data_IF_464100893099
#
_entry.id   IF_464100893099
#
_cell.length_a   1.000
_cell.length_b   1.000
_cell.length_c   1.000
_cell.angle_alpha   90.00
_cell.angle_beta   90.00
_cell.angle_gamma   90.00
#
_symmetry.space_group_name_H-M   'P 1'
#
loop_
_entity.id
_entity.type
_entity.pdbx_description
1 polymer ?
#
# COMPACT_ATOMS: atom_id res chain seq x y z
N UNK A 1 10.61 -22.34 8.33
CA UNK A 1 10.89 -22.10 7.57
C UNK A 1 11.89 -21.21 7.33
N UNK A 2 12.72 -21.84 5.93
CA UNK A 2 13.88 -21.50 5.90
C UNK A 2 13.72 -20.20 4.92
N UNK A 3 14.18 -18.80 4.96
CA UNK A 3 14.13 -17.84 4.16
C UNK A 3 15.32 -18.38 2.92
N UNK A 4 16.51 -18.87 3.30
CA UNK A 4 17.87 -19.68 2.12
C UNK A 4 17.20 -19.76 1.47
N UNK A 5 15.84 -21.24 1.95
CA UNK A 5 15.75 -21.92 0.14
C UNK A 5 14.88 -21.31 -0.64
N UNK A 6 14.61 -20.06 -0.08
CA UNK A 6 13.70 -19.53 -1.24
C UNK A 6 14.34 -18.93 -2.24
N UNK A 7 15.96 -18.64 -2.27
CA UNK A 7 16.85 -18.24 -3.56
C UNK A 7 16.21 -16.73 -3.80
N UNK A 8 16.44 -16.01 -2.86
CA UNK A 8 15.82 -14.39 -3.24
C UNK A 8 16.43 -13.71 -3.97
N UNK A 9 16.63 -12.73 -5.06
CA UNK A 9 17.38 -11.53 -5.54
C UNK A 9 18.31 -10.93 -3.99
N UNK A 10 19.41 -10.49 -4.45
CA UNK A 10 20.06 -9.92 -3.13
C UNK A 10 19.84 -8.40 -2.98
N UNK A 11 19.13 -8.67 -1.72
CA UNK A 11 18.64 -6.54 -1.64
C UNK A 11 19.74 -5.92 -1.52
N UNK A 12 20.86 -5.98 -0.95
CA UNK A 12 22.11 -5.04 -0.60
C UNK A 12 23.48 -5.64 -1.74
N UNK A 13 22.48 -5.86 -2.98
CA UNK A 13 23.72 -5.90 -4.19
C UNK A 13 22.99 -4.84 -5.00
N UNK A 14 24.64 -4.09 -5.83
CA UNK A 14 23.96 -3.12 -7.03
C UNK A 14 24.25 -4.16 -8.23
N UNK A 15 23.87 -3.35 -9.62
CA UNK A 15 23.39 -4.20 -10.81
C UNK A 15 24.73 -5.08 -11.22
N UNK A 16 25.87 -4.71 -10.33
CA UNK A 16 27.33 -5.75 -10.87
C UNK A 16 27.28 -6.28 -10.07
N UNK A 17 26.41 -6.72 -8.74
CA UNK A 17 26.18 -7.84 -7.88
C UNK A 17 27.57 -7.21 -6.82
N UNK A 18 27.94 -5.63 -6.63
CA UNK A 18 28.69 -5.63 -5.70
C UNK A 18 27.73 -5.26 -4.09
N UNK A 19 28.34 -5.59 -3.22
CA UNK A 19 27.41 -5.45 -1.86
C UNK A 19 27.59 -3.64 -1.42
N UNK A 20 26.10 -3.38 -1.42
CA UNK A 20 25.85 -2.21 -0.71
C UNK A 20 25.90 -1.90 0.88
N UNK A 21 26.82 -1.17 1.22
CA UNK A 21 27.30 -0.79 2.74
C UNK A 21 27.00 0.39 3.15
N UNK A 22 26.54 1.24 2.55
CA UNK A 22 26.37 3.09 2.66
C UNK A 22 24.88 3.31 2.55
N UNK A 23 24.01 4.55 2.95
CA UNK A 23 23.00 4.77 2.88
C UNK A 23 22.62 5.53 1.46
N UNK A 24 23.75 5.93 0.58
CA UNK A 24 24.08 6.81 -0.15
C UNK A 24 23.37 5.86 -1.19
N UNK A 25 24.22 4.59 -1.43
CA UNK A 25 24.09 3.28 -2.33
C UNK A 25 23.20 2.97 -2.34
N UNK A 26 22.39 2.98 -0.95
CA UNK A 26 21.13 2.17 -1.49
C UNK A 26 20.01 2.64 -2.00
N UNK A 27 20.00 4.32 -1.65
CA UNK A 27 18.76 4.83 -2.28
C UNK A 27 19.42 4.95 -3.61
N UNK A 28 20.68 5.02 -3.79
CA UNK A 28 20.84 4.51 -5.62
C UNK A 28 20.08 3.47 -6.08
N UNK A 29 20.02 2.55 -5.18
CA UNK A 29 20.04 1.24 -5.91
C UNK A 29 18.15 1.27 -5.92
N UNK A 30 17.89 1.75 -4.34
CA UNK A 30 16.46 1.80 -4.62
C UNK A 30 15.49 2.54 -5.85
N UNK A 31 15.82 3.81 -6.50
CA UNK A 31 15.45 4.35 -7.70
C UNK A 31 15.56 3.54 -8.46
N UNK A 32 16.73 2.72 -8.98
CA UNK A 32 16.86 1.82 -10.02
C UNK A 32 15.71 0.70 -9.73
N UNK A 33 15.85 0.11 -8.68
CA UNK A 33 14.66 -1.19 -8.08
C UNK A 33 13.29 -0.34 -8.23
N UNK A 34 12.84 0.67 -8.13
CA UNK A 34 11.65 1.53 -7.88
C UNK A 34 11.30 1.40 -9.47
N UNK A 35 12.29 1.96 -10.71
CA UNK A 35 11.62 2.24 -11.55
C UNK A 35 11.78 0.70 -12.53
N UNK A 36 12.80 -0.49 -12.20
CA UNK A 36 12.73 -1.48 -12.57
C UNK A 36 10.97 -2.43 -12.26
N UNK A 37 10.60 -2.44 -11.02
CA UNK A 37 9.73 -2.88 -10.66
C UNK A 37 8.02 -2.69 -11.44
N UNK A 38 8.28 -0.93 -11.02
CA UNK A 38 7.61 0.03 -11.74
C UNK A 38 7.18 -0.63 -13.50
N UNK A 39 8.15 -1.08 -13.86
CA UNK A 39 8.09 -1.22 -15.26
C UNK A 39 7.40 -2.57 -15.41
N UNK A 40 8.52 -3.40 -14.85
CA UNK A 40 8.03 -5.11 -15.34
C UNK A 40 6.88 -5.42 -14.60
N UNK A 41 6.15 -5.15 -12.97
CA UNK A 41 4.94 -5.75 -12.76
C UNK A 41 3.94 -4.36 -12.18
N UNK A 42 4.28 -3.18 -11.82
CA UNK A 42 2.97 -2.62 -11.76
C UNK A 42 2.30 -1.98 -13.13
N UNK A 43 3.60 -1.46 -13.78
CA UNK A 43 3.16 -0.68 -15.02
C UNK A 43 3.48 0.96 -14.40
N UNK A 44 4.67 1.55 -15.80
CA UNK A 44 4.41 3.30 -15.76
C UNK A 44 3.20 3.87 -15.95
N UNK A 45 2.75 4.63 -15.49
CA UNK A 45 1.53 5.36 -15.80
C UNK A 45 2.18 6.73 -16.76
N UNK A 46 1.72 6.59 -17.87
CA UNK A 46 2.15 7.79 -19.13
C UNK A 46 2.55 9.40 -18.33
N UNK A 47 3.13 9.78 -18.45
CA UNK A 47 3.37 10.86 -17.94
C UNK A 47 2.74 12.17 -18.92
N UNK A 48 1.70 12.69 -18.22
CA UNK A 48 0.46 13.53 -18.33
C UNK A 48 0.37 14.30 -17.51
N UNK A 49 0.06 15.92 -17.99
CA UNK A 49 -0.27 17.03 -16.77
C UNK A 49 -1.73 16.73 -16.61
N UNK A 50 -2.32 15.96 -15.94
CA UNK A 50 -2.88 15.69 -15.05
C UNK A 50 -3.61 16.94 -13.80
N UNK A 51 -4.03 18.06 -14.11
CA UNK A 51 -4.74 18.71 -13.05
C UNK A 51 -5.47 18.17 -12.43
N UNK A 52 -5.42 18.25 -10.92
CA UNK A 52 -6.56 17.72 -9.58
C UNK A 52 -6.98 19.17 -9.19
N UNK A 53 -8.36 19.05 -9.39
CA UNK A 53 -8.98 20.43 -7.94
C UNK A 53 -10.00 19.39 -7.31
N UNK A 54 -9.86 20.36 -6.16
CA UNK A 54 -10.76 19.67 -5.06
C UNK A 54 -11.83 20.55 -4.65
N UNK A 55 -13.44 19.91 -4.63
CA UNK A 55 -14.07 20.91 -3.71
C UNK A 55 -14.84 19.56 -2.92
N UNK A 56 -14.59 20.17 -1.06
CA UNK A 56 -15.39 20.04 -0.73
C UNK A 56 -17.28 20.23 -0.61
N UNK A 57 -17.61 19.24 -0.85
CA UNK A 57 -19.25 18.97 -1.17
C UNK A 57 -20.26 18.50 -0.42
N UNK A 58 -19.72 18.04 0.85
CA UNK A 58 -20.28 17.84 2.23
C UNK A 58 -19.20 18.05 3.33
N UNK A 59 -20.29 18.79 4.92
CA UNK A 59 -19.19 18.92 6.08
C UNK A 59 -20.35 18.39 7.16
N UNK A 60 -20.33 17.93 7.88
CA UNK A 60 -20.72 17.83 9.67
C UNK A 60 -19.54 18.05 10.24
N UNK A 61 -19.61 19.38 11.23
CA UNK A 61 -18.97 19.52 11.77
C UNK A 61 -20.40 19.52 13.27
N UNK A 62 -21.06 19.05 13.48
CA UNK A 62 -21.59 19.32 14.77
C UNK A 62 -22.51 18.19 15.33
N UNK A 63 -22.61 16.79 14.47
CA UNK A 63 -23.39 15.64 15.16
C UNK A 63 -22.23 14.39 14.98
N UNK A 64 -21.51 14.76 13.94
CA UNK A 64 -20.63 13.82 13.57
C UNK A 64 -20.20 13.12 14.84
N UNK A 65 -19.86 11.92 15.51
CA UNK A 65 -19.53 11.13 16.85
C UNK A 65 -19.81 11.98 17.97
N UNK A 66 -21.05 12.31 17.83
CA UNK A 66 -21.66 13.37 19.11
C UNK A 66 -20.89 14.60 18.57
N UNK A 67 -20.23 15.23 17.76
CA UNK A 67 -19.72 16.92 17.68
C UNK A 67 -18.27 16.78 18.14
N UNK A 68 -17.71 15.53 18.40
CA UNK A 68 -15.90 15.33 18.39
C UNK A 68 -15.10 15.18 17.15
N UNK A 69 -16.03 15.18 16.22
CA UNK A 69 -15.04 14.76 15.26
C UNK A 69 -15.87 15.69 14.05
N UNK A 70 -15.11 16.03 12.83
CA UNK A 70 -15.79 16.70 11.80
C UNK A 70 -15.85 15.46 10.33
N UNK A 71 -16.73 15.32 9.80
CA UNK A 71 -16.71 14.72 8.72
C UNK A 71 -17.13 15.87 7.22
N UNK A 72 -15.96 15.29 6.30
CA UNK A 72 -15.96 16.27 4.93
C UNK A 72 -16.20 15.36 3.53
N UNK A 73 -17.11 15.79 2.37
CA UNK A 73 -16.67 14.86 1.41
C UNK A 73 -16.00 15.68 0.58
N UNK A 74 -14.72 15.30 -0.12
CA UNK A 74 -14.07 16.30 -1.13
C UNK A 74 -14.10 15.60 -2.43
N UNK A 75 -15.29 15.97 -3.11
CA UNK A 75 -15.13 16.07 -5.13
C UNK A 75 -13.28 16.33 -5.35
N UNK A 76 -13.05 15.21 -6.21
CA UNK A 76 -11.44 15.35 -6.99
C UNK A 76 -12.33 15.22 -8.25
N UNK A 77 -11.86 16.81 -8.92
CA UNK A 77 -11.83 16.31 -10.55
C UNK A 77 -10.46 16.84 -10.61
N UNK A 78 -10.31 15.42 -11.46
CA UNK A 78 -8.85 14.80 -12.52
C UNK A 78 -9.25 15.48 -13.73
N UNK A 79 -8.58 16.32 -15.04
CA UNK A 79 -8.83 16.70 -16.08
C UNK A 79 -7.07 16.77 -16.65
N UNK A 80 -7.12 16.08 -18.19
CA UNK A 80 -6.40 16.39 -18.72
C UNK A 80 -6.89 16.39 -20.37
N UNK A 81 -5.92 17.35 -21.51
CA UNK A 81 -6.23 16.81 -23.30
C UNK A 81 -7.87 17.05 -23.05
N UNK A 82 -8.33 18.41 -22.00
CA UNK A 82 -10.20 18.54 -22.65
C UNK A 82 -11.27 17.35 -21.82
N UNK A 83 -10.74 16.21 -21.29
CA UNK A 83 -11.16 15.76 -20.84
C UNK A 83 -11.23 15.22 -19.01
N UNK A 84 -12.34 14.77 -18.07
CA UNK A 84 -12.26 15.24 -17.07
C UNK A 84 -12.82 14.01 -16.16
N UNK A 85 -12.44 13.28 -15.08
CA UNK A 85 -12.83 12.30 -14.43
C UNK A 85 -13.15 12.82 -12.90
N UNK A 86 -14.47 12.51 -12.71
CA UNK A 86 -14.71 13.05 -10.87
C UNK A 86 -15.35 11.99 -10.08
N UNK A 87 -14.19 12.12 -8.86
CA UNK A 87 -14.20 10.86 -7.76
C UNK A 87 -14.08 11.23 -6.50
N UNK A 88 -14.38 10.72 -5.61
CA UNK A 88 -14.36 11.42 -4.49
C UNK A 88 -13.57 10.69 -3.38
N UNK A 89 -13.74 11.19 -2.34
CA UNK A 89 -13.05 10.49 -0.64
C UNK A 89 -14.00 11.56 0.08
N UNK A 90 -14.02 10.62 1.41
CA UNK A 90 -14.43 11.16 2.66
C UNK A 90 -13.42 11.09 3.74
N UNK A 91 -13.67 12.01 4.36
CA UNK A 91 -12.73 12.69 5.21
C UNK A 91 -13.04 12.99 7.07
N UNK A 92 -12.93 12.02 7.87
CA UNK A 92 -12.92 12.04 9.37
C UNK A 92 -11.87 12.44 9.89
N UNK A 93 -12.13 13.67 10.68
CA UNK A 93 -10.71 14.44 11.59
C UNK A 93 -11.40 14.43 12.63
N UNK A 94 -10.62 14.13 14.06
CA UNK A 94 -11.28 14.62 15.19
C UNK A 94 -10.77 15.84 15.82
N UNK A 95 -11.86 16.91 16.47
CA UNK A 95 -11.34 18.14 17.28
C UNK A 95 -10.24 18.02 17.82
N UNK A 96 -9.41 18.79 17.24
CA UNK A 96 -7.80 18.32 18.52
C UNK A 96 -7.05 20.00 18.57
N UNK A 97 -6.52 20.26 19.21
CA UNK A 97 -5.68 21.31 19.38
C UNK A 97 -4.38 21.06 18.79
N UNK A 98 -4.01 19.99 18.57
CA UNK A 98 -2.73 19.08 17.99
C UNK A 98 -3.04 18.74 16.66
N UNK A 99 -1.83 19.09 15.79
CA UNK A 99 -1.80 18.02 14.32
C UNK A 99 -2.30 16.86 14.43
N UNK A 100 -3.26 16.32 13.43
CA UNK A 100 -3.81 14.93 13.24
C UNK A 100 -3.34 14.47 12.43
N UNK A 101 -2.51 13.18 12.86
CA UNK A 101 -2.00 12.12 11.55
C UNK A 101 -2.89 11.40 10.99
N UNK A 102 -2.93 11.06 10.07
CA UNK A 102 -4.09 10.24 9.18
C UNK A 102 -4.28 9.01 8.65
N UNK A 103 -4.67 8.06 8.58
CA UNK A 103 -4.83 6.68 8.40
C UNK A 103 -5.75 6.93 6.92
N UNK A 104 -4.80 6.62 5.87
CA UNK A 104 -5.92 6.94 4.27
C UNK A 104 -6.04 5.78 3.85
N UNK A 105 -7.03 4.99 3.34
CA UNK A 105 -7.46 3.76 3.24
C UNK A 105 -8.12 3.99 2.04
N UNK A 106 -7.65 3.03 1.38
CA UNK A 106 -8.48 2.45 -0.23
C UNK A 106 -9.50 1.32 -0.27
N UNK A 107 -10.67 1.37 0.04
CA UNK A 107 -12.07 0.62 0.58
C UNK A 107 -12.43 -0.12 -0.65
N UNK A 108 -13.10 -0.97 -0.86
CA UNK A 108 -13.84 -1.72 -1.29
C UNK A 108 -15.86 -1.12 -1.65
N UNK A 109 -15.77 -0.32 -0.68
CA UNK A 109 -17.02 -0.18 -0.39
C UNK A 109 -16.96 1.82 -0.67
N UNK A 110 -18.30 2.07 -1.77
CA UNK A 110 -18.02 4.29 -1.43
C UNK A 110 -18.76 4.26 -0.04
N UNK A 111 -19.30 3.68 0.44
CA UNK A 111 -19.38 4.85 2.02
C UNK A 111 -18.16 4.50 3.13
N UNK A 112 -17.99 5.50 3.38
CA UNK A 112 -17.39 6.07 4.75
C UNK A 112 -17.81 5.03 5.80
N UNK A 113 -18.80 4.75 6.24
CA UNK A 113 -19.20 3.59 7.13
C UNK A 113 -18.96 2.33 6.85
N UNK A 114 -18.16 1.70 7.25
CA UNK A 114 -17.89 0.16 6.94
C UNK A 114 -18.23 -0.49 8.12
N UNK A 115 -18.89 -1.71 8.49
CA UNK A 115 -18.86 -2.08 9.43
C UNK A 115 -17.37 -2.71 10.61
N UNK A 116 -16.29 -2.87 9.23
CA UNK A 116 -15.27 -3.64 9.39
C UNK A 116 -14.44 -2.38 10.22
N UNK A 117 -14.51 -1.09 9.55
CA UNK A 117 -13.52 -0.19 9.96
C UNK A 117 -14.26 1.06 10.90
N UNK A 118 -13.53 0.64 12.29
CA UNK A 118 -13.97 1.23 13.72
C UNK A 118 -13.88 3.18 13.56
N UNK A 119 -14.13 3.85 12.57
CA UNK A 119 -13.81 5.49 12.24
C UNK A 119 -14.29 5.98 14.07
N UNK A 120 -14.94 5.95 14.42
CA UNK A 120 -15.37 6.40 15.88
C UNK A 120 -14.32 6.56 16.62
N UNK A 121 -13.28 5.15 16.86
CA UNK A 121 -12.68 4.38 17.57
C UNK A 121 -11.39 5.26 16.93
N UNK A 122 -10.98 5.45 15.70
CA UNK A 122 -9.65 6.11 15.17
C UNK A 122 -10.18 7.51 15.49
N UNK A 123 -11.16 8.28 15.09
CA UNK A 123 -11.09 9.71 15.60
C UNK A 123 -10.88 9.61 17.40
N UNK A 124 -11.30 8.72 18.30
CA UNK A 124 -11.10 9.06 19.81
C UNK A 124 -9.46 8.62 19.69
N UNK A 125 -8.93 7.95 19.33
CA UNK A 125 -7.01 7.85 19.28
C UNK A 125 -6.60 9.12 18.58
N UNK A 126 -7.47 9.71 18.37
CA UNK A 126 -6.36 11.23 17.80
C UNK A 126 -5.71 11.17 16.34
N UNK A 127 -6.60 9.95 15.91
CA UNK A 127 -6.72 9.77 14.14
C UNK A 127 -7.57 10.15 13.46
N UNK A 128 -6.89 10.78 12.09
CA UNK A 128 -7.87 11.09 10.80
C UNK A 128 -8.37 10.24 10.35
N UNK A 129 -9.23 9.62 9.71
CA UNK A 129 -9.66 8.71 8.54
C UNK A 129 -9.82 9.41 7.30
N UNK A 130 -8.77 8.96 6.08
CA UNK A 130 -9.12 9.39 4.86
C UNK A 130 -9.48 8.07 4.16
N UNK A 131 -10.95 7.98 3.38
CA UNK A 131 -11.19 6.76 2.60
C UNK A 131 -11.60 7.03 1.45
N UNK A 132 -11.23 6.23 0.13
CA UNK A 132 -11.23 6.57 -1.00
C UNK A 132 -12.00 4.99 -1.79
N UNK A 133 -13.27 5.24 -2.22
CA UNK A 133 -13.29 4.26 -2.84
C UNK A 133 -12.84 3.89 -4.44
N UNK A 134 -12.04 2.60 -4.57
CA UNK A 134 -11.55 2.10 -5.46
C UNK A 134 -11.90 2.13 -7.43
N UNK A 135 -13.27 2.03 -6.58
CA UNK A 135 -14.10 1.78 -8.00
C UNK A 135 -14.73 3.26 -8.48
N UNK A 136 -14.76 4.47 -7.62
CA UNK A 136 -15.04 5.56 -8.21
C UNK A 136 -14.08 6.07 -8.79
N UNK A 137 -12.55 6.15 -8.82
CA UNK A 137 -11.39 5.89 -9.36
C UNK A 137 -10.93 5.43 -10.65
N UNK A 138 -11.14 4.69 -10.68
CA UNK A 138 -11.27 3.52 -11.93
C UNK A 138 -11.61 1.74 -11.32
N UNK A 139 -12.56 1.49 -12.21
CA UNK A 139 -13.37 0.16 -12.51
C UNK A 139 -12.64 -1.14 -12.00
N UNK A 140 -12.78 -2.18 -11.48
CA UNK A 140 -11.94 -3.55 -10.87
C UNK A 140 -11.94 -4.22 -12.32
N UNK A 141 -11.84 -3.68 -13.63
CA UNK A 141 -11.63 -4.69 -14.73
C UNK A 141 -10.85 -4.31 -16.26
N UNK A 142 -11.40 -4.79 -17.06
CA UNK A 142 -10.03 -4.80 -18.02
C UNK A 142 -10.62 -3.05 -19.37
N UNK A 143 -11.44 -2.68 -18.72
CA UNK A 143 -11.69 -1.60 -19.49
C UNK A 143 -10.86 -0.19 -18.90
N UNK A 144 -10.55 0.24 -19.90
CA UNK A 144 -8.86 1.77 -19.44
C UNK A 144 -9.82 2.99 -19.87
N UNK A 145 -10.86 2.48 -20.35
CA UNK A 145 -11.66 4.09 -20.98
C UNK A 145 -12.85 4.68 -20.08
N UNK A 146 -12.58 3.51 -18.83
CA UNK A 146 -12.89 3.85 -17.96
C UNK A 146 -12.40 4.59 -16.44
N UNK A 147 -13.53 5.79 -15.97
CA UNK A 147 -12.51 6.12 -14.70
C UNK A 147 -11.40 7.75 -14.96
N UNK A 148 -10.59 7.12 -14.41
CA UNK A 148 -9.36 8.34 -14.59
C UNK A 148 -8.30 7.49 -15.23
N UNK A 149 -8.65 6.03 -15.80
CA UNK A 149 -7.62 5.14 -16.75
C UNK A 149 -7.83 5.76 -18.25
N UNK A 150 -8.91 6.72 -18.66
CA UNK A 150 -8.95 7.43 -20.19
C UNK A 150 -8.32 8.26 -20.09
N UNK A 151 -7.83 9.53 -18.66
CA UNK A 151 -7.16 10.27 -18.72
C UNK A 151 -5.59 9.83 -18.76
N UNK A 152 -4.91 8.43 -19.12
CA UNK A 152 -3.79 8.18 -18.98
C UNK A 152 -3.98 7.60 -20.37
N UNK A 153 -5.17 6.14 -20.63
CA UNK A 153 -5.24 5.67 -22.16
C UNK A 153 -6.48 6.44 -22.90
N UNK A 154 -6.30 7.53 -23.66
CA UNK A 154 -7.98 7.80 -24.58
C UNK A 154 -8.54 6.72 -25.26
N UNK A 155 -7.63 5.82 -25.91
CA UNK A 155 -8.00 5.13 -26.25
C UNK A 155 -8.19 3.30 -26.13
N UNK A 156 -7.60 3.29 -24.81
CA UNK A 156 -7.90 2.44 -23.67
C UNK A 156 -6.88 0.86 -23.90
N UNK A 157 -5.63 1.74 -24.87
CA UNK A 157 -4.89 0.45 -25.41
C UNK A 157 -3.73 0.48 -24.51
N UNK A 158 -3.11 -0.34 -24.24
CA UNK A 158 -1.74 -0.26 -23.11
C UNK A 158 -0.97 -0.69 -23.77
N UNK A 159 0.46 -0.59 -23.81
CA UNK A 159 2.07 -0.81 -23.86
C UNK A 159 2.19 -1.93 -23.05
N UNK A 160 3.38 -2.71 -23.31
CA UNK A 160 3.69 -4.08 -22.56
C UNK A 160 4.05 -3.29 -21.04
N UNK A 161 4.95 -2.23 -21.02
CA UNK A 161 4.52 -1.92 -19.60
C UNK A 161 4.61 -0.68 -18.96
N UNK A 162 2.96 -0.44 -19.49
CA UNK A 162 1.80 1.02 -19.22
C UNK A 162 1.00 0.23 -17.64
N UNK A 163 1.45 1.40 -16.96
CA UNK A 163 0.34 0.99 -15.68
C UNK A 163 -0.71 0.46 -16.03
N UNK A 164 -0.62 -0.54 -14.61
CA UNK A 164 -2.13 -1.24 -14.10
C UNK A 164 -2.86 -0.28 -13.61
N UNK A 165 -4.08 -0.94 -12.89
CA UNK A 165 -5.50 -0.51 -12.08
C UNK A 165 -4.80 -0.35 -10.99
N UNK A 166 -3.55 -1.36 -10.54
CA UNK A 166 -2.93 -1.07 -9.19
C UNK A 166 -2.08 0.36 -9.20
N UNK A 167 -1.68 0.52 -9.74
CA UNK A 167 -0.50 1.88 -10.36
C UNK A 167 -1.88 3.26 -10.60
N UNK A 168 -2.85 3.36 -11.03
CA UNK A 168 -3.77 3.69 -10.89
C UNK A 168 -4.46 4.31 -9.67
N UNK A 169 -4.84 3.07 -8.81
CA UNK A 169 -5.22 3.48 -7.12
C UNK A 169 -4.03 3.83 -6.66
N UNK A 170 -2.93 3.72 -6.39
CA UNK A 170 -1.89 4.14 -6.09
C UNK A 170 -1.67 5.31 -5.93
N UNK A 171 -2.06 6.06 -7.34
CA UNK A 171 -2.18 7.51 -8.32
C UNK A 171 -2.77 8.63 -7.26
N UNK A 172 -4.39 7.76 -7.15
CA UNK A 172 -4.86 8.38 -6.38
C UNK A 172 -5.29 8.65 -5.04
N UNK A 173 -4.54 7.56 -4.35
CA UNK A 173 -3.93 8.05 -3.05
C UNK A 173 -2.85 9.18 -2.91
N UNK A 174 -2.03 9.26 -3.64
CA UNK A 174 -1.16 10.67 -4.36
C UNK A 174 -2.28 11.92 -3.89
N UNK A 175 -2.97 11.47 -4.85
CA UNK A 175 -3.70 12.78 -5.28
C UNK A 175 -4.87 13.23 -3.70
N UNK A 176 -5.11 11.76 -2.60
CA UNK A 176 -5.74 12.57 -1.60
C UNK A 176 -4.33 13.04 -0.98
N UNK A 177 -3.29 12.70 -0.93
CA UNK A 177 -1.71 13.19 0.04
C UNK A 177 -1.99 14.57 -0.48
N UNK A 178 -1.84 14.88 -1.49
CA UNK A 178 -1.96 16.34 -2.16
C UNK A 178 -3.00 17.83 -1.44
N UNK A 179 -4.35 17.11 -1.25
CA UNK A 179 -4.99 17.48 -0.51
C UNK A 179 -4.96 17.67 0.74
N UNK A 180 -4.37 16.63 1.89
CA UNK A 180 -4.15 16.77 2.90
C UNK A 180 -2.93 17.63 3.37
N UNK A 181 -2.06 17.76 2.88
CA UNK A 181 -0.81 18.95 2.52
C UNK A 181 -1.33 20.15 2.90
N UNK A 182 -2.69 20.31 2.13
CA UNK A 182 -3.18 22.02 2.60
C UNK A 182 -3.72 21.90 3.64
N UNK A 183 -4.17 20.66 4.43
CA UNK A 183 -4.86 21.09 5.52
C UNK A 183 -3.94 21.48 7.27
N UNK A 184 -4.48 22.78 7.63
CA UNK A 184 -3.71 22.86 8.15
C UNK A 184 -3.88 22.24 10.22
N UNK A 185 -5.16 21.16 10.20
CA UNK A 185 -5.22 20.53 11.20
C UNK A 185 -4.63 19.27 11.13
N UNK A 186 -3.79 19.27 9.76
CA UNK A 186 -3.16 17.44 9.71
C UNK A 186 -2.04 17.32 9.78
N UNK A 187 -1.74 16.41 10.04
CA UNK A 187 -0.25 16.13 10.71
C UNK A 187 0.38 15.51 9.29
N UNK A 188 0.72 16.32 7.77
CA UNK A 188 1.19 15.91 7.12
C UNK A 188 2.64 14.89 7.17
N UNK A 189 3.24 14.69 7.88
CA UNK A 189 4.38 13.97 7.72
C UNK A 189 3.94 12.86 8.96
N UNK A 190 2.59 12.59 8.53
CA UNK A 190 2.08 11.27 9.79
C UNK A 190 0.76 10.76 8.90
N UNK A 191 1.02 10.71 7.06
CA UNK A 191 -0.19 9.97 6.94
C UNK A 191 0.59 8.09 6.44
N UNK A 192 -0.69 7.60 7.09
CA UNK A 192 -0.44 5.99 7.23
C UNK A 192 -1.39 5.78 5.63
N UNK A 193 -0.69 4.96 4.56
CA UNK A 193 -1.38 4.20 3.65
C UNK A 193 -2.00 3.09 3.87
N UNK A 194 -3.01 2.37 3.77
CA UNK A 194 -3.65 1.07 4.28
C UNK A 194 -4.61 0.85 3.55
N UNK A 195 -4.88 -0.55 3.10
CA UNK A 195 -5.62 -1.01 2.00
C UNK A 195 -5.39 -2.92 2.33
N UNK A 196 -6.58 -3.49 1.81
CA UNK A 196 -6.63 -5.31 2.35
C UNK A 196 -6.83 -5.34 1.03
N UNK A 197 -6.03 -6.33 0.58
CA UNK A 197 -6.14 -7.32 -0.34
C UNK A 197 -5.31 -6.83 -1.81
N UNK A 198 -6.10 -6.78 -2.58
CA UNK A 198 -5.23 -5.94 -3.97
C UNK A 198 -5.34 -4.47 -3.38
N UNK A 199 -5.99 -3.65 -2.38
CA UNK A 199 -5.66 -2.36 -2.34
C UNK A 199 -4.31 -2.29 -1.20
N UNK A 200 -4.41 -3.70 0.05
CA UNK A 200 -3.17 -3.70 0.51
C UNK A 200 -1.94 -3.71 -0.73
N UNK A 201 -2.08 -3.99 -1.38
CA UNK A 201 -0.65 -4.28 -2.80
C UNK A 201 -0.59 -2.58 -3.21
N UNK A 202 -1.77 -2.01 -3.06
CA UNK A 202 -1.69 -0.82 -3.72
C UNK A 202 -1.46 0.06 -2.78
N UNK A 203 -1.88 -0.05 -1.34
CA UNK A 203 -1.16 0.88 0.09
C UNK A 203 0.28 0.43 -0.52
N UNK A 204 0.78 -0.32 -0.03
CA UNK A 204 2.25 -0.91 -0.55
C UNK A 204 3.29 -0.13 -1.46
N UNK A 205 2.37 -0.38 -2.38
CA UNK A 205 2.89 0.30 -3.34
C UNK A 205 3.21 1.83 -3.92
N UNK A 206 1.81 2.34 -3.55
CA UNK A 206 1.96 3.88 -2.79
C UNK A 206 2.84 4.49 -2.11
N UNK A 207 3.00 3.63 -1.21
CA UNK A 207 4.19 4.08 0.23
C UNK A 207 5.26 4.01 -0.85
N UNK A 208 5.53 2.52 -1.29
CA UNK A 208 7.50 2.52 -1.87
C UNK A 208 7.54 3.87 -3.36
N UNK A 209 6.44 3.86 -3.69
CA UNK A 209 6.68 5.39 -4.63
C UNK A 209 6.15 6.70 -4.37
N UNK A 210 6.02 6.92 -3.47
CA UNK A 210 5.75 8.51 -2.68
C UNK A 210 5.85 8.55 -1.26
N UNK A 211 7.55 9.20 -1.03
CA UNK A 211 7.86 9.67 0.10
C UNK A 211 7.32 9.82 1.55
N UNK A 212 5.90 10.61 0.57
CA UNK A 212 5.17 11.03 2.19
C UNK A 212 4.45 10.89 3.07
N UNK A 213 4.23 9.31 2.55
CA UNK A 213 3.71 8.28 3.37
C UNK A 213 5.26 7.64 4.36
N UNK A 214 4.21 8.36 5.74
CA UNK A 214 4.77 7.83 6.92
C UNK A 214 5.14 6.52 7.41
N UNK A 215 3.84 5.27 6.60
CA UNK A 215 3.53 3.75 7.07
C UNK A 215 2.93 3.45 5.88
N UNK A 216 3.07 2.45 5.48
CA UNK A 216 2.37 1.65 4.95
C UNK A 216 2.09 0.47 5.11
N UNK A 217 0.56 -0.10 5.29
CA UNK A 217 0.02 -1.07 6.25
C UNK A 217 -0.88 -1.92 5.50
N UNK A 218 -0.33 -2.62 4.58
CA UNK A 218 -0.78 -3.83 3.32
C UNK A 218 -1.47 -4.52 4.50
N UNK A 219 -2.34 -4.83 4.40
CA UNK A 219 -3.68 -6.12 5.26
C UNK A 219 -3.44 -7.37 3.65
N UNK A 220 -3.37 -8.76 4.09
CA UNK A 220 -3.76 -9.96 3.77
C UNK A 220 -3.02 -9.24 2.27
N UNK A 221 -2.19 -8.72 1.97
CA UNK A 221 -1.67 -8.46 0.70
C UNK A 221 -1.37 -9.37 -0.48
N UNK A 222 -0.39 -10.42 -0.32
CA UNK A 222 -0.28 -11.86 -1.09
C UNK A 222 0.58 -11.72 -2.05
N UNK A 223 0.37 -12.33 -2.69
CA UNK A 223 1.26 -11.97 -3.95
C UNK A 223 1.15 -11.21 -4.55
N UNK A 224 2.13 -10.36 -5.04
CA UNK A 224 2.64 -9.12 -5.84
C UNK A 224 1.98 -7.85 -4.96
N UNK A 225 2.22 -8.34 -3.53
CA UNK A 225 1.80 -7.34 -2.05
C UNK A 225 3.02 -7.64 -1.66
N UNK A 226 3.16 -7.93 -0.25
CA UNK A 226 3.93 -8.29 0.72
C UNK A 226 4.83 -9.85 0.75
N UNK A 227 3.88 -10.82 0.18
CA UNK A 227 4.00 -12.05 0.31
C UNK A 227 5.40 -12.53 -0.74
N UNK A 228 6.65 -13.03 -0.52
CA UNK A 228 7.65 -13.58 -1.43
C UNK A 228 6.86 -14.23 -2.58
N UNK A 229 7.18 -14.16 -3.75
CA UNK A 229 6.56 -15.06 -4.90
C UNK A 229 7.34 -16.25 -4.38
N UNK A 230 9.00 -16.55 -4.24
CA UNK A 230 9.66 -17.73 -4.92
C UNK A 230 9.19 -18.36 -3.21
N UNK A 231 9.10 -19.65 -3.62
CA UNK A 231 8.56 -20.51 -2.59
C UNK A 231 7.12 -20.13 -2.19
N UNK A 232 6.58 -19.48 -2.33
CA UNK A 232 5.12 -19.26 -2.08
C UNK A 232 3.86 -20.44 -2.27
N UNK A 233 3.62 -20.69 -1.18
CA UNK A 233 2.36 -21.85 -1.07
C UNK A 233 0.83 -21.55 -1.52
N UNK A 234 0.50 -20.02 -1.56
CA UNK A 234 -0.48 -19.40 -1.69
C UNK A 234 -0.69 -18.99 -2.86
N UNK A 235 -1.46 -17.90 -3.56
CA UNK A 235 -1.46 -17.47 -4.83
C UNK A 235 -0.10 -17.21 -5.42
N UNK A 236 -0.35 -17.93 -6.78
CA UNK A 236 0.93 -17.59 -7.71
C UNK A 236 1.07 -16.68 -8.70
N UNK A 237 2.10 -16.17 -9.37
CA UNK A 237 1.72 -15.02 -10.38
C UNK A 237 1.61 -15.33 -11.62
N UNK A 238 1.06 -16.62 -12.01
CA UNK A 238 0.61 -16.68 -12.82
C UNK A 238 -1.50 -16.80 -12.97
N UNK A 239 -1.63 -17.16 -11.26
CA UNK A 239 -3.24 -17.10 -11.07
C UNK A 239 -3.69 -15.82 -11.25
N UNK A 240 -2.79 -14.71 -10.34
CA UNK A 240 -3.18 -13.48 -9.95
C UNK A 240 -3.15 -12.60 -11.91
N UNK A 241 -2.10 -12.86 -12.66
CA UNK A 241 -2.13 -12.40 -14.04
C UNK A 241 -3.18 -13.18 -15.00
N UNK A 242 -3.41 -14.17 -14.79
CA UNK A 242 -4.28 -14.81 -15.77
C UNK A 242 -6.36 -13.89 -14.91
N UNK A 243 -6.25 -14.48 -13.75
CA UNK A 243 -7.51 -13.47 -13.33
C UNK A 243 -7.57 -11.98 -13.27
N UNK A 244 -7.07 -11.18 -13.10
CA UNK A 244 -6.32 -9.84 -13.18
C UNK A 244 -5.58 -9.41 -14.06
N UNK A 245 -5.15 -9.51 -15.30
CA UNK A 245 -4.50 -9.01 -15.98
C UNK A 245 -4.14 -7.81 -16.12
N UNK A 246 -5.60 -7.08 -15.68
CA UNK A 246 -5.68 -5.57 -15.57
C UNK A 246 -5.08 -4.92 -14.71
N UNK A 247 -4.29 -5.41 -13.79
CA UNK A 247 -3.79 -5.14 -12.41
C UNK A 247 -2.43 -4.62 -12.68
N UNK A 248 -1.74 -5.33 -13.48
CA UNK A 248 -0.40 -4.99 -13.55
C UNK A 248 0.27 -4.51 -15.07
N UNK A 249 1.41 -4.18 -14.94
CA UNK A 249 1.54 -4.62 -16.71
C UNK A 249 1.65 -5.20 -17.18
N UNK A 250 1.73 -5.76 -18.74
CA UNK A 250 1.39 -7.08 -19.37
C UNK A 250 2.95 -7.49 -19.12
N UNK A 251 3.77 -6.82 -19.28
CA UNK A 251 5.35 -7.59 -19.22
C UNK A 251 5.43 -8.14 -18.08
N UNK A 252 4.59 -8.68 -17.31
CA UNK A 252 4.72 -8.95 -15.66
C UNK A 252 3.92 -10.66 -15.74
N UNK A 253 3.46 -11.34 -17.03
CA UNK A 253 2.83 -12.11 -17.49
C UNK A 253 4.28 -13.51 -17.92
N UNK A 254 5.41 -12.65 -18.30
CA UNK A 254 6.45 -13.38 -18.70
C UNK A 254 7.26 -14.34 -17.82
N UNK A 255 6.69 -13.57 -16.40
CA UNK A 255 6.95 -14.68 -15.04
C UNK A 255 6.23 -15.81 -14.74
N UNK A 256 4.90 -15.76 -15.28
CA UNK A 256 3.73 -17.12 -15.51
C UNK A 256 4.70 -18.07 -15.25
N UNK A 257 4.14 -19.38 -14.75
CA UNK A 257 5.14 -20.43 -14.29
C UNK A 257 6.56 -20.46 -14.33
N UNK A 258 6.98 -19.04 -14.18
CA UNK A 258 8.68 -19.41 -14.09
C UNK A 258 9.31 -18.16 -13.43
N UNK A 259 8.46 -18.57 -11.92
CA UNK A 259 9.07 -17.33 -10.67
C UNK A 259 10.61 -16.87 -10.82
N UNK A 260 11.41 -18.02 -10.61
CA UNK A 260 13.08 -18.44 -10.65
C UNK A 260 13.64 -17.08 -11.79
N UNK A 261 12.67 -16.86 -12.67
CA UNK A 261 13.25 -15.92 -13.80
C UNK A 261 13.18 -14.42 -13.55
N UNK A 262 12.15 -14.31 -12.45
CA UNK A 262 11.86 -12.98 -11.73
C UNK A 262 13.03 -12.13 -11.17
N UNK A 263 13.58 -11.57 -11.59
CA UNK A 263 14.87 -10.60 -11.54
C UNK A 263 14.76 -9.72 -10.11
N UNK A 264 13.32 -9.60 -9.40
CA UNK A 264 12.91 -9.25 -8.19
C UNK A 264 12.47 -10.14 -7.08
N UNK A 265 11.95 -9.63 -6.06
CA UNK A 265 10.70 -10.54 -5.25
C UNK A 265 10.07 -9.48 -4.36
N UNK A 266 8.98 -9.79 -3.68
CA UNK A 266 8.18 -8.61 -2.95
C UNK A 266 8.85 -8.02 -1.59
N UNK A 267 10.24 -8.90 -0.94
CA UNK A 267 10.94 -8.22 -0.24
C UNK A 267 11.49 -6.79 -0.24
N UNK A 268 11.78 -6.71 -1.80
CA UNK A 268 12.37 -5.28 -2.43
C UNK A 268 10.84 -4.59 -2.39
N UNK A 269 10.17 -5.10 -2.79
CA UNK A 269 8.93 -3.27 -2.70
C UNK A 269 9.01 -3.37 -1.37
N UNK A 270 8.90 -3.99 -0.66
CA UNK A 270 8.63 -4.05 1.09
C UNK A 270 10.03 -2.76 1.01
N UNK A 271 10.85 -3.10 0.51
CA UNK A 271 12.32 -2.15 1.35
C UNK A 271 12.38 -0.73 0.53
N UNK A 272 11.91 -0.42 -0.73
CA UNK A 272 11.36 0.72 -1.09
C UNK A 272 10.75 1.48 -0.41
N UNK A 273 10.17 1.25 0.88
CA UNK A 273 9.62 2.22 2.05
C UNK A 273 10.80 2.48 3.05
N UNK A 274 11.57 2.19 3.28
CA UNK A 274 12.98 2.12 3.71
C UNK A 274 12.87 3.95 3.97
N UNK A 275 13.69 4.62 5.05
CA UNK A 275 13.68 4.40 6.53
C UNK A 275 12.06 4.16 7.34
N UNK A 276 11.30 4.60 6.33
CA UNK A 276 9.47 4.94 6.93
C UNK A 276 8.98 3.35 7.24
N UNK A 277 8.19 3.46 7.99
CA UNK A 277 7.88 2.49 8.78
C UNK A 277 6.58 1.25 7.85
N UNK A 278 6.26 0.31 7.77
CA UNK A 278 5.10 -0.86 7.24
C UNK A 278 5.31 -1.06 8.40
N UNK A 279 3.82 -1.92 8.09
CA UNK A 279 2.85 -2.82 9.06
C UNK A 279 2.23 -3.61 8.10
N UNK A 280 2.96 -5.52 7.75
CA UNK A 280 2.39 -6.18 7.32
C UNK A 280 1.65 -6.83 7.91
N UNK A 281 0.27 -7.40 7.49
CA UNK A 281 -1.04 -8.20 8.64
C UNK A 281 -1.50 -9.11 7.26
N UNK A 282 -1.59 -10.14 8.23
CA UNK A 282 -1.66 -11.48 7.49
C UNK A 282 -3.03 -12.28 8.20
N UNK A 283 -4.20 -13.04 7.67
CA UNK A 283 -4.41 -13.91 8.07
C UNK A 283 -4.49 -15.53 8.47
N UNK A 284 -4.18 -15.69 9.91
CA UNK A 284 -3.85 -17.10 9.94
C UNK A 284 -4.25 -18.24 9.23
N UNK A 285 -5.26 -18.51 8.69
CA UNK A 285 -5.98 -18.94 7.89
C UNK A 285 -6.22 -18.23 6.50
N UNK A 286 -5.73 -17.55 5.89
CA UNK A 286 -5.68 -16.98 4.51
C UNK A 286 -4.64 -17.63 4.01
N UNK A 287 -4.52 -18.79 3.33
CA UNK A 287 -3.47 -19.72 3.07
C UNK A 287 -3.38 -19.34 1.58
N UNK A 288 -4.49 -18.83 1.01
CA UNK A 288 -4.11 -17.67 -0.16
C UNK A 288 -3.77 -16.95 -0.48
N UNK A 289 -2.96 -15.79 0.37
CA UNK A 289 -2.12 -14.61 0.82
C UNK A 289 -0.93 -15.57 1.42
N UNK A 290 -0.74 -16.42 1.45
CA UNK A 290 0.14 -17.18 2.59
C UNK A 290 0.82 -16.07 3.10
N UNK A 291 0.18 -16.22 4.77
CA UNK A 291 0.58 -15.54 5.56
C UNK A 291 2.58 -15.88 6.54
N UNK A 292 2.97 -16.51 6.00
CA UNK A 292 4.32 -17.11 5.87
C UNK A 292 5.03 -16.56 5.16
N UNK A 293 5.01 -16.19 4.19
CA UNK A 293 5.36 -15.48 2.61
C UNK A 293 5.52 -13.97 3.06
N UNK A 294 4.55 -13.62 3.34
CA UNK A 294 4.38 -12.09 4.09
C UNK A 294 5.35 -11.40 5.33
N UNK A 295 5.55 -12.90 6.12
CA UNK A 295 6.41 -12.58 7.06
C UNK A 295 7.74 -12.40 6.82
N UNK A 296 7.90 -14.05 6.13
CA UNK A 296 9.41 -13.89 5.46
C UNK A 296 10.02 -12.45 4.45
N UNK A 297 8.88 -12.19 3.97
CA UNK A 297 9.29 -10.76 2.55
C UNK A 297 9.54 -9.42 4.17
N UNK A 298 9.20 -9.55 5.06
CA UNK A 298 9.45 -8.59 6.10
C UNK A 298 10.53 -8.97 6.91
N UNK A 299 10.91 -9.65 6.97
CA UNK A 299 12.41 -10.38 7.50
C UNK A 299 13.15 -10.27 5.79
N UNK A 300 13.22 -10.60 5.02
CA UNK A 300 14.02 -10.75 4.00
C UNK A 300 14.33 -8.81 3.78
N UNK A 301 13.33 -7.83 3.87
CA UNK A 301 13.55 -6.20 3.39
C UNK A 301 14.35 -5.97 5.15
N UNK A 302 14.55 -6.28 5.85
CA UNK A 302 14.82 -5.92 6.95
C UNK A 302 16.74 -5.18 6.81
N UNK A 303 17.01 -6.02 6.48
CA UNK A 303 18.61 -5.20 6.05
C UNK A 303 18.46 -3.98 5.74
N UNK A 304 17.35 -3.52 5.13
CA UNK A 304 18.00 -2.46 4.68
C UNK A 304 17.54 -1.39 5.57
N UNK A 305 16.51 -1.95 6.39
CA UNK A 305 16.12 -1.05 7.65
C UNK A 305 17.60 -0.68 8.54
N UNK A 306 18.38 -1.90 9.16
CA UNK A 306 19.57 -1.64 9.63
C UNK A 306 20.54 -0.98 8.74
N UNK A 307 21.27 -1.11 7.74
CA UNK A 307 21.81 -0.44 7.34
C UNK A 307 21.38 0.88 7.15
N UNK A 308 20.18 1.25 7.46
CA UNK A 308 19.99 2.93 7.62
C UNK A 308 19.83 3.47 9.06
N UNK A 309 20.33 2.32 9.82
CA UNK A 309 20.48 2.66 11.43
C UNK A 309 18.98 2.59 12.17
N UNK A 310 18.12 2.26 11.22
CA UNK A 310 16.24 1.36 12.25
C UNK A 310 16.59 0.22 12.58
N UNK A 311 15.50 -0.29 12.60
CA UNK A 311 15.24 -1.58 13.43
C UNK A 311 14.16 -2.21 12.21
N UNK A 312 14.58 -3.58 11.20
CA UNK A 312 13.68 -4.51 11.35
C UNK A 312 12.67 -4.92 11.86
N UNK A 313 11.65 -5.89 11.12
CA UNK A 313 10.77 -6.78 12.03
C UNK A 313 11.55 -7.71 13.42
N UNK A 314 10.75 -8.02 14.51
CA UNK A 314 11.36 -8.85 15.20
C UNK A 314 11.27 -10.10 14.77
N UNK A 315 12.64 -10.86 14.63
CA UNK A 315 12.72 -12.35 14.38
C UNK A 315 12.27 -13.15 15.23
N UNK A 316 11.06 -14.24 14.57
CA UNK A 316 10.99 -15.20 15.42
C UNK A 316 10.64 -16.57 14.77
N UNK A 317 10.83 -17.55 14.88
CA UNK A 317 10.65 -19.03 14.35
C UNK A 317 8.87 -19.14 13.79
N UNK A 318 8.69 -19.45 13.10
CA UNK A 318 7.41 -20.01 12.68
C UNK A 318 6.42 -20.74 13.57
N UNK A 319 6.74 -21.25 14.45
CA UNK A 319 6.31 -22.05 15.39
C UNK A 319 5.78 -21.06 16.34
N UNK A 320 6.66 -19.63 16.71
CA UNK A 320 6.08 -18.87 18.10
C UNK A 320 5.36 -17.70 18.00
N UNK A 321 5.01 -17.46 16.30
CA UNK A 321 4.07 -16.41 15.75
C UNK A 321 2.56 -16.77 15.86
N UNK A 322 2.24 -18.41 15.61
CA UNK A 322 1.11 -18.56 16.25
C UNK A 322 0.43 -18.83 15.00
N UNK A 323 -0.76 -18.54 15.66
CA UNK A 323 -2.76 -18.20 14.79
C UNK A 323 -2.60 -16.40 15.39
N UNK A 324 -2.05 -15.60 16.22
CA UNK A 324 -2.57 -14.62 16.65
C UNK A 324 -1.15 -14.43 17.58
N UNK A 325 -0.05 -12.87 16.65
CA UNK A 325 0.87 -12.60 17.02
C UNK A 325 0.54 -10.67 16.91
N UNK A 326 2.03 -10.19 17.59
CA UNK A 326 2.02 -8.72 17.30
C UNK A 326 3.14 -8.43 17.72
N UNK A 327 4.33 -8.39 16.25
CA UNK A 327 5.26 -7.97 16.16
C UNK A 327 5.55 -6.31 15.86
N UNK A 328 5.73 -5.56 17.26
CA UNK A 328 6.04 -4.06 16.80
C UNK A 328 7.20 -2.94 17.03
N UNK A 329 8.42 -3.94 17.66
CA UNK A 329 9.20 -3.78 17.80
C UNK A 329 10.29 -2.77 17.15
N UNK A 330 10.48 -3.51 15.98
CA UNK A 330 10.71 -2.58 14.69
C UNK A 330 10.21 -1.87 14.00
N UNK A 331 11.10 -0.96 13.42
CA UNK A 331 10.11 0.19 12.30
C UNK A 331 9.66 -0.94 11.16
N UNK A 332 9.71 -2.03 10.65
CA UNK A 332 8.88 -2.86 10.17
C UNK A 332 8.22 -4.23 11.45
N UNK A 333 6.63 -3.49 11.29
CA UNK A 333 6.18 -4.70 12.15
C UNK A 333 5.13 -5.38 11.50
N UNK A 334 5.12 -6.08 12.40
CA UNK A 334 4.26 -7.64 11.21
C UNK A 334 3.11 -8.04 12.51
N UNK A 335 2.10 -8.26 12.22
CA UNK A 335 0.52 -9.28 12.59
C UNK A 335 0.08 -10.04 11.91
N UNK A 336 -0.21 -11.03 12.95
CA UNK A 336 -0.78 -12.27 12.04
C UNK A 336 -2.55 -12.16 13.43
N UNK A 337 -3.30 -11.89 12.23
CA UNK A 337 -4.59 -12.05 13.30
C UNK A 337 -5.35 -14.04 13.00
N UNK A 338 -6.08 -14.01 13.87
CA UNK A 338 -6.59 -15.50 14.21
C UNK A 338 -8.01 -15.08 13.11
N UNK A 339 -7.79 -15.80 11.70
CA UNK A 339 -8.74 -15.41 10.86
C UNK A 339 -8.17 -15.81 9.22
N UNK A 340 -9.36 -15.90 8.42
CA UNK A 340 -9.25 -15.93 6.75
C UNK A 340 -8.92 -14.58 6.34
N UNK A 341 -9.18 -14.59 5.11
CA UNK A 341 -8.78 -13.31 4.62
C UNK A 341 -9.80 -11.95 4.77
N UNK A 342 -9.56 -11.32 5.35
CA UNK A 342 -10.18 -9.46 6.13
C UNK A 342 -9.42 -8.89 7.17
N UNK A 343 -9.77 -7.51 7.04
CA UNK A 343 -9.63 -6.59 7.80
C UNK A 343 -10.83 -6.46 8.69
N UNK A 344 -10.52 -5.93 10.28
CA UNK A 344 -11.17 -5.84 11.32
C UNK A 344 -10.46 -4.71 12.46
N UNK A 345 -11.70 -4.71 13.49
CA UNK A 345 -11.26 -3.60 13.96
C UNK A 345 -10.59 -4.31 15.10
N UNK A 346 -9.91 -5.35 15.33
CA UNK A 346 -8.92 -5.78 15.94
C UNK A 346 -7.27 -5.12 15.02
N UNK A 347 -6.95 -5.47 13.84
CA UNK A 347 -6.40 -4.95 12.86
C UNK A 347 -6.01 -3.30 12.66
N UNK A 348 -7.34 -2.86 12.65
CA UNK A 348 -7.32 -1.19 13.11
C UNK A 348 -6.69 -0.38 14.43
N UNK A 349 -7.11 -1.73 15.54
CA UNK A 349 -6.11 -0.95 16.63
C UNK A 349 -4.96 -1.43 16.69
N UNK A 350 -4.30 -2.60 16.49
CA UNK A 350 -3.05 -2.64 16.12
C UNK A 350 -2.28 -2.17 15.26
N UNK A 351 -2.64 -1.39 14.37
CA UNK A 351 -2.04 -0.77 13.39
C UNK A 351 -1.72 0.61 14.30
N UNK A 352 -2.91 1.19 15.07
CA UNK A 352 -2.66 2.58 16.07
C UNK A 352 -1.96 2.12 16.82
N UNK A 353 -1.67 0.78 17.45
CA UNK A 353 -0.84 0.32 18.18
C UNK A 353 0.69 0.64 17.85
N UNK A 354 0.86 0.09 16.91
CA UNK A 354 2.23 0.51 16.25
C UNK A 354 2.87 1.79 15.78
N UNK A 355 1.75 2.43 15.24
CA UNK A 355 1.84 3.70 14.78
C UNK A 355 2.70 4.58 16.31
N UNK A 356 1.42 4.29 16.95
CA UNK A 356 1.72 5.27 18.53
C UNK A 356 3.44 4.64 19.33
N UNK A 357 3.75 3.81 18.83
CA UNK A 357 4.53 3.53 19.37
C UNK A 357 6.51 4.18 18.52
N UNK A 358 5.69 4.87 17.06
CA UNK A 358 6.23 5.94 16.21
C UNK A 358 6.44 7.58 16.65
N UNK A 359 5.43 7.72 17.46
CA UNK A 359 5.34 9.12 17.41
C UNK A 359 6.30 9.70 18.13
#
# INVERSE_FOLDING_TARGET
MDLASRKLPGLLLDKNGSVITTPEAWYARADELREFIEKEEYGKLPEKDIVCTYKQTYLNNSTFHAGHSVLRTIEVTSSCDGDAHTWRFHLALPKSDKLVPVLLHMEFSPHYQVHTVPVENICTRGYGYAVISYEEVTRDNDDFTDGIARLFYPDGQRGEHDGGKIAMWAWSMKRVMDYLETMPEVDKEKVAAVGHSRLGKTSLWCAATDKRFWCAAPNCSGCSGASISRGNTGEQIWQITEKFPFWFAKAYQKYNHNVEALPFDQHQVIALVAPRHVYVISGSKDSWADPASEYLGSVAASPVWELLGKKGVELREEAEIGEDCELNAGDIGYQRHEGTHFIGVTDWTRIMNFLDSKR
#
